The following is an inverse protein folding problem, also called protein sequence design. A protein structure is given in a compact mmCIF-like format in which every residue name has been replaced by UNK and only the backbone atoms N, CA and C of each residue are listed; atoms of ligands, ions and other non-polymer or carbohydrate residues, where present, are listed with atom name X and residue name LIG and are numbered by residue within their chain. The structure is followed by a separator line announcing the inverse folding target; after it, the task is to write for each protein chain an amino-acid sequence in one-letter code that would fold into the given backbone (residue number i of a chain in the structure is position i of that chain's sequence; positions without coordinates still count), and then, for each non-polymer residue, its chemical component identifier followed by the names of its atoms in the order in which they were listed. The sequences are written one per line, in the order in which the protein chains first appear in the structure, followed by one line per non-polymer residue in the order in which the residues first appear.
data_IF_506967249571
#
_entry.id   IF_506967249571
#
_cell.length_a   1.000
_cell.length_b   1.000
_cell.length_c   1.000
_cell.angle_alpha   90.00
_cell.angle_beta   90.00
_cell.angle_gamma   90.00
#
_symmetry.space_group_name_H-M   'P 1'
#
loop_
_entity.id
_entity.type
_entity.pdbx_description
1 polymer ?
#
# COMPACT_ATOMS: atom_id res chain seq x y z
N UNK A 1 -24.36 -55.44 9.41
CA UNK A 1 -23.03 -55.38 10.36
C UNK A 1 -21.73 -54.69 10.05
N UNK A 2 -21.03 -54.84 8.67
CA UNK A 2 -20.05 -54.97 7.87
C UNK A 2 -19.96 -53.19 7.66
N UNK A 3 -20.93 -52.90 7.40
CA UNK A 3 -20.87 -51.42 6.67
C UNK A 3 -20.36 -50.48 7.31
N UNK A 4 -21.36 -50.96 8.57
CA UNK A 4 -20.67 -49.69 9.91
C UNK A 4 -19.58 -49.68 10.80
N UNK A 5 -18.61 -50.89 10.39
CA UNK A 5 -17.19 -50.77 11.24
C UNK A 5 -16.61 -50.07 9.59
N UNK A 6 -16.45 -50.13 8.25
CA UNK A 6 -15.61 -49.37 7.62
C UNK A 6 -15.71 -48.19 7.78
N UNK A 7 -17.32 -47.37 7.98
CA UNK A 7 -17.33 -45.85 8.00
C UNK A 7 -17.04 -45.60 9.17
N UNK A 8 -16.72 -46.58 10.40
CA UNK A 8 -16.35 -46.02 11.64
C UNK A 8 -14.25 -45.84 11.60
N UNK A 9 -13.66 -47.20 10.29
CA UNK A 9 -12.95 -46.65 10.26
C UNK A 9 -12.23 -45.39 9.70
N UNK A 10 -12.80 -44.84 8.92
CA UNK A 10 -12.45 -43.68 7.52
C UNK A 10 -12.61 -42.59 8.22
N UNK A 11 -13.79 -42.46 9.35
CA UNK A 11 -14.31 -41.47 10.12
C UNK A 11 -13.41 -40.61 10.98
N UNK A 12 -12.69 -42.38 11.79
CA UNK A 12 -12.09 -41.77 12.87
C UNK A 12 -10.90 -40.70 12.82
N UNK A 13 -9.82 -40.79 11.96
CA UNK A 13 -8.87 -39.96 11.29
C UNK A 13 -9.71 -38.26 11.74
N UNK A 14 -10.46 -38.24 10.70
CA UNK A 14 -11.72 -37.03 10.34
C UNK A 14 -12.02 -36.54 12.00
N UNK A 15 -12.23 -37.26 13.10
CA UNK A 15 -12.83 -36.74 14.07
C UNK A 15 -11.22 -36.54 15.37
N UNK A 16 -10.16 -37.14 15.17
CA UNK A 16 -9.06 -36.73 16.17
C UNK A 16 -8.48 -35.36 15.34
N UNK A 17 -8.53 -35.00 13.93
CA UNK A 17 -8.12 -34.08 13.64
C UNK A 17 -9.31 -32.98 13.89
N UNK A 18 -10.26 -32.75 13.77
CA UNK A 18 -11.04 -31.74 14.88
C UNK A 18 -10.61 -31.43 15.93
N UNK A 19 -10.20 -32.01 17.06
CA UNK A 19 -9.92 -31.74 18.18
C UNK A 19 -8.66 -31.52 18.59
N UNK A 20 -7.38 -31.59 17.31
CA UNK A 20 -5.96 -31.20 17.20
C UNK A 20 -6.61 -29.53 16.75
N UNK A 21 -7.31 -29.15 15.73
CA UNK A 21 -7.34 -27.98 15.59
C UNK A 21 -7.79 -27.29 16.21
N UNK A 22 -8.74 -26.98 17.00
CA UNK A 22 -9.01 -26.35 18.07
C UNK A 22 -7.57 -25.89 19.21
N UNK A 23 -6.89 -26.84 19.49
CA UNK A 23 -6.15 -26.10 20.44
C UNK A 23 -4.82 -25.54 19.80
N UNK A 24 -4.47 -26.11 18.70
CA UNK A 24 -3.43 -25.32 17.69
C UNK A 24 -4.06 -24.24 17.23
N UNK A 25 -5.62 -23.86 16.96
CA UNK A 25 -5.91 -22.54 16.50
C UNK A 25 -5.56 -20.91 17.69
N UNK A 26 -5.53 -21.64 18.85
CA UNK A 26 -5.11 -21.20 20.09
C UNK A 26 -4.01 -20.32 19.97
N UNK A 27 -3.03 -20.69 19.32
CA UNK A 27 -1.81 -20.04 19.06
C UNK A 27 -1.17 -19.45 17.61
N UNK A 28 -2.53 -19.63 16.76
CA UNK A 28 -2.05 -19.03 15.31
C UNK A 28 -2.51 -17.81 15.73
N UNK A 29 -2.03 -16.77 14.81
CA UNK A 29 -2.60 -15.35 15.07
C UNK A 29 -4.30 -15.16 14.53
N UNK A 30 -4.74 -14.07 14.69
CA UNK A 30 -6.06 -13.82 15.16
C UNK A 30 -6.76 -13.36 14.07
N UNK A 31 -6.04 -13.60 12.75
CA UNK A 31 -6.33 -13.11 11.27
C UNK A 31 -8.01 -12.98 11.12
N UNK A 32 -8.38 -13.81 11.78
CA UNK A 32 -10.21 -13.73 11.02
C UNK A 32 -10.71 -12.60 11.93
N UNK A 33 -10.38 -12.06 13.11
CA UNK A 33 -11.13 -10.55 13.61
C UNK A 33 -10.17 -9.78 13.16
N UNK A 34 -9.49 -9.54 12.33
CA UNK A 34 -8.86 -8.31 11.21
C UNK A 34 -9.93 -8.39 9.87
N UNK A 35 -9.16 -9.63 9.27
CA UNK A 35 -10.19 -10.13 7.81
C UNK A 35 -11.90 -9.53 7.98
N UNK A 36 -12.54 -9.78 9.10
CA UNK A 36 -13.73 -9.26 9.55
C UNK A 36 -13.99 -7.88 9.68
N UNK A 37 -12.78 -7.28 10.26
CA UNK A 37 -12.66 -5.41 10.14
C UNK A 37 -12.94 -5.37 8.59
N UNK A 38 -12.11 -5.99 7.77
CA UNK A 38 -11.63 -5.90 5.89
C UNK A 38 -13.15 -6.31 5.47
N UNK A 39 -14.07 -6.98 6.31
CA UNK A 39 -15.35 -7.64 4.77
C UNK A 39 -16.65 -6.60 4.60
N UNK A 40 -16.36 -5.19 5.74
CA UNK A 40 -17.22 -4.87 5.44
C UNK A 40 -17.30 -3.60 4.80
N UNK A 41 -18.18 -3.51 3.58
CA UNK A 41 -17.61 -2.56 2.36
C UNK A 41 -17.11 -1.01 2.65
N UNK A 42 -17.85 -0.35 3.43
CA UNK A 42 -17.76 1.04 4.32
C UNK A 42 -16.29 0.70 4.89
N UNK A 43 -15.92 0.44 5.60
CA UNK A 43 -14.44 -0.10 6.04
C UNK A 43 -13.35 -0.56 5.79
N UNK A 44 -13.39 -0.93 4.19
CA UNK A 44 -12.65 -1.19 3.56
C UNK A 44 -12.61 -0.01 2.57
N UNK A 45 -13.65 0.67 2.42
CA UNK A 45 -13.42 2.27 1.68
C UNK A 45 -12.67 3.21 2.07
N UNK A 46 -13.30 2.73 4.12
CA UNK A 46 -12.20 3.75 4.91
C UNK A 46 -10.65 3.91 4.63
N UNK A 47 -10.61 2.44 4.87
CA UNK A 47 -8.70 1.65 4.83
C UNK A 47 -8.01 2.26 3.50
N UNK A 48 -8.86 1.97 2.65
CA UNK A 48 -8.37 2.30 1.00
C UNK A 48 -8.49 4.04 0.87
N UNK A 49 -9.22 4.75 1.82
CA UNK A 49 -9.15 6.00 1.32
C UNK A 49 -7.57 6.38 2.19
N UNK A 50 -7.48 5.93 3.06
CA UNK A 50 -6.33 6.13 4.52
C UNK A 50 -5.07 5.46 4.13
N UNK A 51 -4.82 5.13 2.85
CA UNK A 51 -4.28 4.47 2.44
C UNK A 51 -3.46 5.53 1.21
N UNK A 52 -3.19 6.82 1.23
CA UNK A 52 -3.16 8.10 0.82
C UNK A 52 -1.49 7.94 1.86
N UNK A 53 -1.96 7.69 3.17
CA UNK A 53 -0.54 8.09 4.30
C UNK A 53 -1.50 9.38 4.67
N UNK A 54 -1.94 10.26 4.55
CA UNK A 54 -2.67 11.59 5.04
C UNK A 54 -3.75 10.93 6.07
N UNK A 55 -3.42 12.10 7.18
CA UNK A 55 -5.08 12.25 8.32
C UNK A 55 -6.02 12.59 7.26
N UNK A 56 -6.84 11.86 7.94
CA UNK A 56 -8.16 12.06 7.53
C UNK A 56 -9.46 12.61 8.74
N UNK A 57 -10.23 13.24 8.52
CA UNK A 57 -11.21 13.59 9.42
C UNK A 57 -12.54 12.58 9.36
N UNK A 58 -12.90 12.56 10.82
CA UNK A 58 -14.17 11.28 10.76
C UNK A 58 -15.65 11.84 9.53
N UNK A 59 -15.40 13.11 8.98
CA UNK A 59 -16.80 13.43 8.11
C UNK A 59 -15.95 13.20 6.65
N UNK A 60 -14.75 13.05 6.30
CA UNK A 60 -13.83 12.79 4.91
C UNK A 60 -13.85 11.16 4.89
N UNK A 61 -13.80 10.42 5.35
CA UNK A 61 -14.04 9.28 5.54
C UNK A 61 -15.59 8.84 5.73
N UNK A 62 -16.50 9.32 6.08
CA UNK A 62 -18.02 9.19 5.69
C UNK A 62 -18.30 9.56 4.18
N UNK A 63 -18.00 10.29 3.75
CA UNK A 63 -17.63 10.81 2.69
C UNK A 63 -17.43 9.88 1.59
N UNK A 64 -15.62 9.14 2.02
CA UNK A 64 -15.58 8.32 0.71
C UNK A 64 -16.22 7.02 1.18
N UNK A 65 -16.87 6.84 1.78
CA UNK A 65 -17.45 5.74 1.97
C UNK A 65 -18.83 5.32 2.34
N UNK A 66 -19.34 6.91 1.72
CA UNK A 66 -20.66 6.95 0.98
C UNK A 66 -21.93 6.67 2.37
N UNK A 67 -21.59 7.17 3.53
CA UNK A 67 -22.02 6.45 4.96
C UNK A 67 -22.39 8.31 5.83
N UNK A 68 -23.41 7.62 6.45
CA UNK A 68 -23.72 8.75 7.68
C UNK A 68 -22.67 9.10 8.86
N UNK A 69 -22.36 10.26 8.74
CA UNK A 69 -21.35 10.77 10.49
C UNK A 69 -21.59 9.44 11.51
N UNK A 70 -22.76 9.50 11.59
CA UNK A 70 -22.58 8.08 13.03
C UNK A 70 -22.66 6.59 12.24
N UNK A 71 -22.75 6.40 11.17
CA UNK A 71 -21.94 5.05 10.71
C UNK A 71 -21.03 4.99 10.65
N UNK A 72 -20.24 5.94 9.90
CA UNK A 72 -18.64 6.13 10.32
C UNK A 72 -17.98 6.06 11.52
N UNK A 73 -18.39 6.69 12.57
CA UNK A 73 -18.23 6.88 13.63
C UNK A 73 -18.26 5.39 14.13
N UNK A 74 -18.87 4.52 14.17
CA UNK A 74 -19.11 3.21 14.71
C UNK A 74 -18.15 2.25 13.94
N UNK A 75 -18.11 2.42 13.04
CA UNK A 75 -16.96 2.29 11.86
C UNK A 75 -15.51 1.89 12.30
N UNK A 76 -14.90 3.64 12.62
CA UNK A 76 -13.82 3.86 12.83
C UNK A 76 -13.86 3.51 14.47
N UNK A 77 -14.70 3.31 15.47
CA UNK A 77 -14.01 3.02 16.65
C UNK A 77 -14.10 1.02 16.73
N UNK A 78 -14.54 0.55 15.65
CA UNK A 78 -13.99 -0.94 15.57
C UNK A 78 -12.96 -0.96 14.82
N UNK A 79 -12.60 -0.24 14.34
CA UNK A 79 -11.07 -0.37 13.26
C UNK A 79 -9.77 -0.03 14.42
N UNK A 80 -10.31 0.91 15.11
CA UNK A 80 -9.46 1.63 16.18
C UNK A 80 -9.26 0.59 17.18
N UNK A 81 -10.67 -0.32 17.48
CA UNK A 81 -10.34 -1.40 18.78
C UNK A 81 -9.53 -2.64 18.08
N UNK A 82 -9.29 -3.01 17.06
CA UNK A 82 -8.46 -4.08 16.43
C UNK A 82 -7.08 -3.41 16.06
N UNK A 83 -6.75 -1.90 16.53
CA UNK A 83 -5.24 -1.67 15.45
C UNK A 83 -5.09 -1.30 14.03
N UNK A 84 -6.15 -1.06 13.52
CA UNK A 84 -5.76 -0.93 12.26
C UNK A 84 -5.62 0.44 11.92
N UNK A 85 -6.50 1.43 12.85
CA UNK A 85 -6.02 2.84 12.81
C UNK A 85 -5.46 3.26 14.73
N UNK A 86 -5.05 4.48 14.46
CA UNK A 86 -4.98 5.31 15.24
C UNK A 86 -5.44 6.59 14.81
N UNK A 87 -5.91 6.99 15.83
CA UNK A 87 -7.03 8.87 16.41
C UNK A 87 -5.92 9.82 16.87
N UNK A 88 -5.33 10.68 16.16
CA UNK A 88 -4.42 12.10 16.23
C UNK A 88 -5.68 12.78 16.85
N UNK A 89 -5.90 13.72 18.01
CA UNK A 89 -6.62 14.55 18.33
C UNK A 89 -5.40 16.21 18.40
N UNK A 90 -6.04 17.16 17.16
CA UNK A 90 -5.30 18.48 17.35
C UNK A 90 -7.16 19.22 17.40
N UNK A 91 -6.84 20.14 18.55
CA UNK A 91 -7.92 21.25 18.74
C UNK A 91 -8.65 20.29 19.20
N UNK A 92 -9.77 20.92 18.67
CA UNK A 92 -11.40 20.01 18.86
C UNK A 92 -11.85 18.63 17.39
N UNK A 93 -10.10 18.52 16.80
CA UNK A 93 -10.87 17.54 16.06
C UNK A 93 -10.06 16.64 16.13
N UNK A 94 -10.15 15.24 15.60
CA UNK A 94 -10.63 13.91 15.63
C UNK A 94 -9.99 13.60 13.94
N UNK A 95 -8.55 13.27 13.82
CA UNK A 95 -7.93 12.73 12.77
C UNK A 95 -7.63 11.27 12.45
N UNK A 96 -7.82 10.52 11.84
CA UNK A 96 -7.38 9.14 11.80
C UNK A 96 -6.31 8.89 10.55
N UNK A 97 -5.71 8.07 10.84
CA UNK A 97 -4.66 7.03 9.73
C UNK A 97 -4.36 5.58 9.72
N UNK A 98 -3.68 4.85 8.96
CA UNK A 98 -3.86 3.69 9.13
C UNK A 98 -2.79 3.57 10.55
N UNK A 99 -2.48 2.33 11.18
CA UNK A 99 -2.03 2.64 12.59
C UNK A 99 -0.20 2.61 12.08
N UNK A 100 0.28 1.74 11.08
CA UNK A 100 1.59 1.67 10.79
C UNK A 100 1.65 1.44 9.19
N UNK A 101 3.04 1.30 8.92
CA UNK A 101 3.45 0.49 7.54
C UNK A 101 2.94 -0.86 7.37
N UNK A 102 2.65 -1.63 8.39
CA UNK A 102 2.85 -3.31 8.08
C UNK A 102 1.22 -3.41 7.78
N UNK A 103 0.11 -2.61 8.08
CA UNK A 103 -1.16 -2.22 8.42
C UNK A 103 -1.41 -1.75 7.00
N UNK A 104 -0.73 -0.73 5.75
CA UNK A 104 -0.56 -0.72 4.83
C UNK A 104 -0.45 -1.67 4.04
N UNK A 105 1.19 -2.52 3.94
CA UNK A 105 1.75 -3.66 3.23
C UNK A 105 0.25 -4.62 3.00
N UNK A 106 0.09 -4.57 4.44
CA UNK A 106 -1.24 -5.67 4.50
C UNK A 106 -2.45 -5.67 3.72
N UNK A 107 -2.94 -4.63 3.52
CA UNK A 107 -3.96 -3.81 2.40
C UNK A 107 -3.71 -4.17 1.04
N UNK A 108 -2.35 -3.55 0.72
CA UNK A 108 -2.18 -3.80 -0.36
C UNK A 108 -1.30 -4.99 -1.00
N UNK A 109 -1.29 -5.90 -0.08
CA UNK A 109 -1.03 -7.25 -0.43
C UNK A 109 -2.19 -8.05 -0.52
N UNK A 110 -3.20 -7.52 0.20
CA UNK A 110 -5.08 -8.18 0.13
C UNK A 110 -4.88 -7.50 -1.52
N UNK A 111 -5.40 -6.53 -1.85
CA UNK A 111 -5.64 -5.87 -3.29
C UNK A 111 -4.80 -6.71 -4.59
N UNK A 112 -3.75 -7.37 -3.96
CA UNK A 112 -2.88 -7.97 -5.25
C UNK A 112 -4.05 -9.25 -5.15
N UNK A 113 -4.32 -10.08 -4.08
CA UNK A 113 -5.37 -11.30 -4.00
C UNK A 113 -6.61 -10.67 -4.67
N UNK A 114 -7.02 -9.91 -4.37
CA UNK A 114 -8.65 -9.47 -4.46
C UNK A 114 -8.80 -9.37 -6.59
N UNK A 115 -7.40 -8.43 -6.63
CA UNK A 115 -7.41 -8.48 -8.27
C UNK A 115 -6.86 -9.16 -8.99
N UNK A 116 -6.13 -10.54 -8.50
CA UNK A 116 -6.04 -11.94 -8.98
C UNK A 116 -7.41 -12.23 -9.96
N UNK A 117 -8.84 -12.11 -9.65
CA UNK A 117 -10.59 -12.88 -9.89
C UNK A 117 -11.04 -11.41 -10.60
N UNK A 118 -10.18 -10.24 -10.60
CA UNK A 118 -11.31 -9.10 -11.37
C UNK A 118 -11.37 -9.14 -12.66
N UNK A 119 -12.23 -9.12 -13.35
CA UNK A 119 -12.62 -9.04 -15.00
C UNK A 119 -11.90 -7.96 -15.17
N UNK A 120 -11.42 -8.33 -16.71
CA UNK A 120 -10.32 -7.11 -17.63
C UNK A 120 -11.71 -5.60 -17.56
N UNK A 121 -13.00 -5.86 -17.80
CA UNK A 121 -13.44 -4.51 -17.81
C UNK A 121 -13.82 -3.81 -17.08
N UNK A 122 -13.15 -3.99 -15.64
CA UNK A 122 -12.59 -2.75 -14.59
C UNK A 122 -11.77 -2.22 -14.88
N UNK A 123 -10.91 -2.36 -15.68
CA UNK A 123 -9.84 -1.76 -16.03
C UNK A 123 -10.04 -0.42 -16.74
N UNK A 124 -11.47 -0.77 -17.92
CA UNK A 124 -11.44 0.66 -18.80
C UNK A 124 -12.37 1.44 -18.11
N UNK A 125 -12.73 1.89 -16.54
CA UNK A 125 -13.35 2.56 -15.90
C UNK A 125 -12.16 4.05 -15.60
N UNK A 126 -12.43 5.07 -16.43
CA UNK A 126 -11.57 6.06 -16.31
C UNK A 126 -10.92 6.49 -14.52
N UNK A 127 -11.40 6.10 -13.54
CA UNK A 127 -10.89 6.11 -11.82
C UNK A 127 -9.92 5.73 -12.29
N UNK A 128 -9.89 4.20 -12.71
CA UNK A 128 -9.18 2.74 -12.24
C UNK A 128 -8.10 3.05 -13.26
N UNK A 129 -7.86 3.58 -14.22
CA UNK A 129 -6.95 3.97 -15.40
C UNK A 129 -6.25 4.63 -14.82
N UNK A 130 -6.96 5.89 -13.92
CA UNK A 130 -6.00 6.84 -13.24
C UNK A 130 -5.00 6.17 -11.99
N UNK A 131 -6.03 5.14 -10.84
CA UNK A 131 -5.27 5.07 -10.02
C UNK A 131 -4.37 3.53 -10.30
N UNK A 132 -4.45 2.90 -11.54
CA UNK A 132 -3.14 2.26 -12.24
C UNK A 132 -2.04 3.41 -12.95
N UNK A 133 -2.06 4.19 -13.43
CA UNK A 133 -1.11 4.88 -13.90
C UNK A 133 -0.19 5.30 -12.95
N UNK A 134 -0.65 6.50 -11.53
CA UNK A 134 -0.36 6.61 -10.42
C UNK A 134 -1.02 7.11 -9.26
N UNK A 135 -0.40 6.72 -8.23
CA UNK A 135 -1.48 6.55 -6.84
C UNK A 135 -0.64 6.72 -5.51
N UNK A 136 -0.98 7.69 -4.79
CA UNK A 136 -0.26 7.35 -3.28
C UNK A 136 -0.60 5.86 -2.55
N UNK A 137 0.50 5.23 -2.14
CA UNK A 137 0.39 4.23 -1.42
C UNK A 137 1.65 4.21 -0.21
N UNK A 138 0.68 4.50 0.57
CA UNK A 138 1.15 5.20 2.51
C UNK A 138 1.94 6.14 2.22
N UNK A 139 2.11 7.04 1.35
CA UNK A 139 3.17 8.38 1.11
C UNK A 139 4.24 8.15 0.11
N UNK A 140 4.10 7.24 -0.16
CA UNK A 140 4.97 6.71 -2.05
C UNK A 140 4.60 6.64 -2.97
N UNK A 141 4.96 6.88 -4.03
CA UNK A 141 4.46 6.87 -5.71
C UNK A 141 3.96 5.52 -5.76
N UNK A 142 3.18 5.16 -6.33
CA UNK A 142 3.13 3.64 -6.67
C UNK A 142 2.08 3.63 -8.04
N UNK A 143 1.81 2.73 -8.57
CA UNK A 143 1.29 2.33 -10.09
C UNK A 143 2.27 2.17 -11.56
N UNK A 144 1.85 2.36 -12.14
CA UNK A 144 2.78 2.22 -13.90
C UNK A 144 4.02 3.06 -13.32
N UNK A 145 3.43 4.50 -12.60
CA UNK A 145 4.87 5.28 -12.72
C UNK A 145 5.41 4.99 -11.68
N UNK A 146 4.97 4.71 -10.52
CA UNK A 146 6.17 4.46 -8.92
C UNK A 146 7.32 2.88 -9.21
N UNK A 147 6.55 2.01 -10.30
CA UNK A 147 7.20 0.85 -11.04
C UNK A 147 8.27 1.11 -11.60
N UNK A 148 8.11 2.57 -12.23
CA UNK A 148 8.97 2.75 -13.81
C UNK A 148 10.04 3.61 -12.81
N UNK A 149 9.54 4.30 -11.78
CA UNK A 149 10.74 5.18 -10.82
C UNK A 149 11.78 4.12 -10.18
N UNK A 150 11.68 2.61 -9.67
CA UNK A 150 12.24 1.81 -8.93
C UNK A 150 12.81 1.05 -10.29
N UNK A 151 12.21 0.82 -11.35
CA UNK A 151 12.73 0.29 -12.30
C UNK A 151 13.94 1.14 -13.04
N UNK A 152 14.15 2.49 -13.53
CA UNK A 152 14.93 3.16 -13.91
C UNK A 152 16.16 2.96 -12.65
N UNK A 153 16.08 3.43 -11.26
CA UNK A 153 17.26 3.27 -10.49
C UNK A 153 17.86 1.88 -10.45
N UNK A 154 17.14 1.27 -10.71
CA UNK A 154 17.78 -0.17 -10.59
C UNK A 154 19.02 -0.52 -12.00
N UNK A 155 18.25 -0.48 -13.50
CA UNK A 155 18.81 -0.33 -14.28
C UNK A 155 19.71 0.88 -14.36
N UNK A 156 19.85 1.84 -13.69
CA UNK A 156 20.86 2.54 -13.59
C UNK A 156 21.96 2.09 -12.41
N UNK A 157 21.43 0.96 -11.91
CA UNK A 157 22.60 0.94 -10.91
C UNK A 157 22.89 1.75 -9.53
N UNK A 158 21.45 1.99 -9.39
CA UNK A 158 21.14 3.08 -8.26
C UNK A 158 20.79 2.69 -7.37
N UNK A 159 20.74 1.43 -7.06
CA UNK A 159 20.15 0.63 -5.71
C UNK A 159 21.02 -0.78 -5.40
N UNK A 160 21.81 -0.92 -4.25
CA UNK A 160 22.01 -1.46 -3.88
C UNK A 160 21.16 -2.34 -2.81
N UNK A 161 21.11 -3.62 -3.37
CA UNK A 161 20.03 -4.77 -2.45
C UNK A 161 20.47 -4.67 -1.21
N UNK A 162 20.20 -5.12 0.04
CA UNK A 162 20.55 -5.24 1.53
C UNK A 162 19.46 -6.46 2.09
N UNK A 163 19.91 -6.80 3.54
CA UNK A 163 18.92 -7.36 3.95
C UNK A 163 17.77 -6.81 4.52
N UNK A 164 18.24 -5.56 4.66
CA UNK A 164 17.06 -4.44 5.34
C UNK A 164 16.00 -3.43 3.96
N UNK A 165 16.98 -4.37 2.16
CA UNK A 165 16.42 -3.25 1.41
C UNK A 165 17.15 -2.92 0.39
N UNK A 166 16.78 -1.54 0.25
CA UNK A 166 18.23 -0.92 -0.39
C UNK A 166 18.40 0.40 0.26
N UNK A 167 19.61 0.25 -0.38
CA UNK A 167 20.62 1.19 -0.36
C UNK A 167 20.89 2.17 -1.89
N UNK A 168 21.46 3.60 -1.78
CA UNK A 168 21.35 4.66 -2.66
C UNK A 168 23.22 3.98 -3.01
N UNK A 169 23.94 4.11 -4.14
CA UNK A 169 24.69 3.90 -4.51
C UNK A 169 25.69 5.18 -5.38
N UNK A 170 26.42 5.38 -5.70
CA UNK A 170 26.73 6.55 -5.94
C UNK A 170 26.43 7.07 -7.06
N UNK A 171 25.74 6.31 -8.33
CA UNK A 171 24.75 6.21 -9.16
C UNK A 171 23.22 6.49 -8.78
N UNK A 172 22.83 6.39 -7.87
CA UNK A 172 21.61 6.58 -7.21
C UNK A 172 21.60 7.68 -7.13
N UNK A 173 22.74 8.22 -6.56
CA UNK A 173 22.79 9.67 -5.52
C UNK A 173 22.95 10.45 -6.97
N UNK A 174 23.80 10.13 -7.89
CA UNK A 174 23.80 10.93 -9.24
C UNK A 174 22.50 11.14 -10.04
N UNK A 175 21.39 9.95 -10.18
CA UNK A 175 20.57 10.53 -10.57
C UNK A 175 19.60 11.42 -9.68
N UNK A 176 19.67 11.34 -8.30
CA UNK A 176 18.91 11.54 -7.33
C UNK A 176 19.07 13.43 -7.73
N UNK A 177 20.69 13.72 -7.91
CA UNK A 177 20.59 15.10 -7.87
C UNK A 177 20.48 15.71 -9.34
N UNK A 178 20.50 15.00 -10.03
CA UNK A 178 19.62 15.48 -11.63
C UNK A 178 18.34 15.86 -11.51
N UNK A 179 17.43 15.04 -10.52
CA UNK A 179 16.19 15.48 -10.33
C UNK A 179 16.21 16.56 -9.54
N UNK A 180 17.20 17.09 -8.57
CA UNK A 180 17.26 17.97 -8.17
C UNK A 180 16.81 17.65 -6.64
N UNK A 181 16.94 16.93 -6.10
CA UNK A 181 16.73 16.14 -4.79
C UNK A 181 18.03 15.75 -5.18
N UNK A 182 18.37 16.30 -3.06
CA UNK A 182 18.86 15.54 -2.24
C UNK A 182 18.84 14.62 -1.15
N UNK A 183 19.09 13.66 -0.92
CA UNK A 183 18.13 12.38 -0.26
C UNK A 183 18.77 12.72 1.30
N UNK A 184 17.87 13.14 2.45
CA UNK A 184 18.28 12.89 3.75
C UNK A 184 18.87 11.80 4.24
N UNK A 185 19.98 11.62 5.15
CA UNK A 185 20.00 10.43 6.10
C UNK A 185 19.07 9.27 6.64
N UNK A 186 19.15 8.33 6.50
CA UNK A 186 18.29 7.85 7.16
C UNK A 186 17.65 7.73 8.62
N UNK A 187 16.63 8.09 9.00
CA UNK A 187 16.12 8.31 9.92
C UNK A 187 15.89 7.07 10.85
N UNK A 188 16.92 6.84 12.23
CA UNK A 188 16.30 5.13 13.15
C UNK A 188 15.16 5.38 12.95
N UNK A 189 14.94 4.01 13.44
CA UNK A 189 13.45 3.32 13.53
C UNK A 189 12.70 3.34 12.47
N UNK A 190 13.31 4.10 11.17
CA UNK A 190 12.05 4.35 9.82
C UNK A 190 13.39 3.11 9.03
N UNK A 191 12.58 2.41 8.01
CA UNK A 191 13.17 1.79 6.57
C UNK A 191 13.32 2.81 6.10
N UNK A 192 14.77 2.71 5.46
CA UNK A 192 15.22 4.10 4.39
C UNK A 192 14.65 3.37 3.05
N UNK A 193 14.12 2.49 2.59
CA UNK A 193 14.33 2.05 1.06
C UNK A 193 13.59 0.43 1.09
N UNK A 194 12.73 0.07 0.62
CA UNK A 194 12.23 -1.37 0.50
C UNK A 194 11.58 -1.79 -0.76
N UNK A 195 11.25 -2.73 -1.39
CA UNK A 195 10.31 -2.84 -2.43
C UNK A 195 8.89 -2.81 -2.01
N UNK A 196 8.04 -2.83 -2.65
CA UNK A 196 6.29 -2.47 -1.96
C UNK A 196 5.58 -3.13 -3.56
N UNK A 197 5.16 -4.37 -3.44
CA UNK A 197 4.78 -4.86 -4.37
C UNK A 197 3.39 -4.11 -4.76
N UNK A 198 3.42 -3.87 -6.04
CA UNK A 198 2.34 -3.05 -6.31
C UNK A 198 1.14 -4.10 -6.81
N UNK A 199 -0.22 -3.85 -6.75
CA UNK A 199 -1.63 -4.48 -6.57
C UNK A 199 -1.57 -4.26 -8.17
N UNK A 200 -1.68 -3.37 -8.85
CA UNK A 200 -1.89 -3.23 -10.37
C UNK A 200 -1.11 -3.39 -11.89
N UNK A 201 0.14 -3.67 -10.94
CA UNK A 201 1.39 -4.23 -11.84
C UNK A 201 1.78 -4.99 -11.56
N UNK A 202 1.51 -5.84 -10.43
CA UNK A 202 2.39 -6.88 -9.99
C UNK A 202 3.96 -7.32 -9.89
N UNK A 203 4.45 -6.03 -9.96
CA UNK A 203 5.93 -5.52 -9.83
C UNK A 203 5.66 -4.72 -8.54
N UNK A 204 7.42 -4.70 -8.03
CA UNK A 204 7.64 -3.74 -6.94
C UNK A 204 7.90 -2.37 -7.62
N UNK A 205 7.57 -1.07 -6.52
CA UNK A 205 7.67 0.26 -6.76
C UNK A 205 8.22 0.58 -5.36
N UNK A 206 9.38 1.45 -4.80
CA UNK A 206 10.14 2.01 -4.13
C UNK A 206 9.03 2.49 -3.00
N UNK A 207 9.52 2.02 -1.65
CA UNK A 207 8.63 2.37 -0.81
C UNK A 207 10.15 2.76 0.47
N UNK A 208 8.97 3.82 1.51
CA UNK A 208 10.28 4.19 2.62
C UNK A 208 10.69 5.12 3.09
N UNK A 209 11.86 5.68 3.52
CA UNK A 209 11.98 7.21 3.47
C UNK A 209 12.30 7.98 2.33
N UNK A 210 12.83 7.12 1.83
CA UNK A 210 13.49 7.56 0.05
C UNK A 210 12.64 7.77 -1.10
N UNK A 211 11.63 7.28 -0.99
CA UNK A 211 10.18 6.78 -1.69
C UNK A 211 9.36 8.52 -1.13
N UNK A 212 8.71 8.33 -0.10
CA UNK A 212 8.25 9.99 0.55
C UNK A 212 8.95 10.55 0.18
N UNK A 213 10.46 11.05 0.06
CA UNK A 213 11.30 12.19 -0.33
C UNK A 213 11.05 12.23 -1.75
N UNK A 214 11.18 11.21 -2.68
CA UNK A 214 11.02 11.13 -4.05
C UNK A 214 9.56 11.81 -4.07
N UNK A 215 8.65 11.21 -3.72
CA UNK A 215 7.14 11.92 -3.85
C UNK A 215 6.45 13.42 -3.25
N UNK A 216 7.27 13.73 -2.40
CA UNK A 216 6.97 14.81 -1.77
C UNK A 216 7.70 15.70 -2.88
N UNK A 217 8.76 15.49 -2.99
CA UNK A 217 9.64 16.43 -4.10
C UNK A 217 8.55 16.43 -5.75
N UNK A 218 8.31 15.69 -6.37
CA UNK A 218 7.80 15.26 -7.45
C UNK A 218 6.51 16.66 -6.80
N UNK A 219 5.68 16.16 -5.95
CA UNK A 219 4.87 17.35 -5.95
C UNK A 219 4.99 18.82 -5.76
N UNK A 220 6.17 19.32 -4.73
CA UNK A 220 6.59 20.38 -4.43
C UNK A 220 7.21 21.15 -6.21
N UNK A 221 7.67 20.16 -7.22
CA UNK A 221 7.87 20.54 -8.49
C UNK A 221 7.08 20.74 -9.05
N UNK A 222 5.49 20.80 -8.64
CA UNK A 222 4.48 20.50 -9.29
C UNK A 222 4.28 19.49 -10.62
N UNK A 223 5.21 18.45 -10.66
CA UNK A 223 5.88 17.37 -11.87
C UNK A 223 4.77 16.04 -11.31
N UNK A 224 3.37 15.97 -10.11
CA UNK A 224 2.53 15.74 -9.58
C UNK A 224 1.58 16.04 -8.89
N UNK A 225 0.70 15.89 -8.82
CA UNK A 225 -0.89 16.50 -8.09
C UNK A 225 -1.25 15.51 -7.67
N UNK A 226 -2.14 15.82 -6.44
CA UNK A 226 -3.25 14.73 -5.91
C UNK A 226 -4.57 14.82 -6.90
N UNK A 227 -4.93 13.87 -7.43
CA UNK A 227 -6.32 13.95 -7.96
C UNK A 227 -7.57 12.89 -6.89
N UNK A 228 -8.59 12.56 -7.40
CA UNK A 228 -9.59 11.93 -6.29
C UNK A 228 -8.60 11.04 -5.90
N UNK A 229 -9.74 10.96 -4.24
CA UNK A 229 -8.90 10.10 -3.83
C UNK A 229 -7.03 9.89 -3.21
N UNK A 230 -6.63 9.12 -3.57
CA UNK A 230 -5.46 8.39 -3.43
C UNK A 230 -4.92 8.29 -4.87
N UNK A 231 -5.56 8.72 -6.17
CA UNK A 231 -5.09 9.09 -7.35
C UNK A 231 -4.07 10.20 -7.57
N UNK A 232 -3.05 10.27 -8.23
CA UNK A 232 -1.86 11.06 -8.81
C UNK A 232 -2.26 11.01 -10.15
N UNK A 233 -2.09 12.68 -11.06
CA UNK A 233 -2.09 12.90 -11.76
C UNK A 233 -0.83 13.68 -12.24
N UNK A 234 0.11 13.23 -13.19
CA UNK A 234 1.04 13.68 -13.77
C UNK A 234 0.89 14.94 -14.85
N UNK A 235 1.57 16.11 -14.33
CA UNK A 235 0.92 17.40 -15.35
C UNK A 235 1.90 17.83 -15.97
N UNK A 236 1.99 18.69 -16.79
CA UNK A 236 1.95 19.19 -18.09
C UNK A 236 3.97 19.18 -17.99
N UNK A 237 4.16 20.06 -16.83
CA UNK A 237 5.67 20.23 -16.74
C UNK A 237 6.23 18.77 -15.78
N UNK A 238 5.43 18.17 -15.33
CA UNK A 238 6.18 16.49 -14.64
C UNK A 238 6.51 15.41 -16.20
N UNK A 239 5.49 15.91 -17.13
CA UNK A 239 5.85 15.24 -18.34
C UNK A 239 6.95 15.38 -19.07
N UNK A 240 7.36 16.81 -18.93
CA UNK A 240 8.69 17.51 -19.89
C UNK A 240 9.52 16.81 -18.82
N UNK A 241 9.50 16.77 -17.34
CA UNK A 241 10.72 17.39 -16.41
C UNK A 241 11.06 15.33 -16.33
N UNK A 242 10.22 14.77 -15.64
CA UNK A 242 10.49 13.13 -15.24
C UNK A 242 10.11 12.24 -16.40
N UNK A 243 9.07 12.08 -17.21
CA UNK A 243 9.36 11.37 -18.57
C UNK A 243 10.80 11.01 -18.98
N UNK A 244 11.86 11.81 -19.26
CA UNK A 244 12.80 11.90 -20.23
C UNK A 244 13.97 10.86 -18.89
N UNK A 245 14.06 11.46 -18.11
CA UNK A 245 14.51 11.06 -16.48
C UNK A 245 14.63 9.09 -16.62
N UNK A 246 13.08 8.74 -16.29
CA UNK A 246 12.69 7.32 -16.56
C UNK A 246 13.09 7.04 -17.83
N UNK A 247 13.26 7.79 -19.20
CA UNK A 247 13.31 6.48 -20.51
C UNK A 247 14.25 6.67 -20.63
N UNK A 248 15.51 7.41 -20.49
CA UNK A 248 17.13 7.64 -20.29
C UNK A 248 17.58 6.62 -20.34
N UNK A 249 18.66 6.09 -21.41
CA UNK A 249 19.30 4.85 -21.04
C UNK A 249 20.69 5.56 -20.16
N UNK A 250 21.14 4.19 -19.64
CA UNK A 250 21.96 4.45 -18.21
C UNK A 250 23.51 5.22 -18.72
N UNK A 251 23.49 5.59 -19.54
CA UNK A 251 25.08 6.32 -20.45
C UNK A 251 25.04 7.81 -20.17
N UNK A 252 24.02 8.30 -19.42
CA UNK A 252 23.67 9.74 -20.16
C UNK A 252 24.13 10.78 -18.35
N UNK A 253 24.69 9.81 -17.71
CA UNK A 253 25.43 10.82 -15.99
C UNK A 253 26.62 10.69 -16.63
N UNK A 254 27.36 11.73 -16.99
CA UNK A 254 28.56 11.80 -17.29
C UNK A 254 28.98 13.45 -16.49
#
# INVERSE_FOLDING_TARGET
MAWQAVIRRLLTPWMHYADGMTRTAAHEPRIARVAAMMADPARSLMLAYLLSGELASAGELASAASVTAATASGHLSKLLDVGLLVCEVRGRHRYYKLANADVAHALEALAVVAERSSHDHLWEHPARKRLRFARCCYGHLAGELGVKVLATLQAREGLKVTEQGYELTPSGLAWMAALGLQPKMPVSGRRYAYPCLDWSERRDHLAGQLANELLEHFIQRAWIRGADGRALDLTPIGVQALLPMLNAPSAYIG
#
